data_IF_013367184438
#
_entry.id   IF_013367184438
#
_cell.length_a   1.000
_cell.length_b   1.000
_cell.length_c   1.000
_cell.angle_alpha   90.00
_cell.angle_beta   90.00
_cell.angle_gamma   90.00
#
_symmetry.space_group_name_H-M   'P 1'
#
loop_
_entity.id
_entity.type
_entity.pdbx_description
1 polymer ?
#
# COMPACT_ATOMS: atom_id res chain seq x y z
N UNK A 1 -3.79 14.54 22.61
CA UNK A 1 -4.72 13.91 21.37
C UNK A 1 -3.50 12.56 20.49
N UNK A 2 -4.20 11.54 20.65
CA UNK A 2 -2.96 10.00 20.66
C UNK A 2 -3.92 9.45 19.12
N UNK A 3 -2.57 9.16 18.03
CA UNK A 3 -3.10 8.72 16.84
C UNK A 3 -2.59 7.36 17.33
N UNK A 4 -3.84 6.17 16.84
CA UNK A 4 -3.48 4.97 16.83
C UNK A 4 -3.76 4.44 15.79
N UNK A 5 -2.52 3.92 15.01
CA UNK A 5 -3.07 3.37 13.22
C UNK A 5 -3.70 2.23 13.58
N UNK A 6 -4.46 1.78 12.63
CA UNK A 6 -4.80 0.51 12.15
C UNK A 6 -3.72 -0.54 12.15
N UNK A 7 -3.72 -1.72 12.88
CA UNK A 7 -2.94 -2.93 12.67
C UNK A 7 -3.40 -4.32 11.69
N UNK A 8 -2.34 -5.00 10.99
CA UNK A 8 -2.97 -6.29 10.15
C UNK A 8 -2.89 -7.24 10.62
N UNK A 9 -3.11 -8.32 10.68
CA UNK A 9 -2.98 -9.56 10.77
C UNK A 9 -1.93 -10.18 9.98
N UNK A 10 -0.09 -10.15 10.77
CA UNK A 10 0.48 -11.03 9.89
C UNK A 10 0.59 -12.03 9.32
N UNK A 11 -0.26 -12.69 10.23
CA UNK A 11 -0.55 -14.54 9.16
C UNK A 11 -1.01 -14.51 8.46
N UNK A 12 -1.68 -13.58 7.92
CA UNK A 12 -2.05 -13.42 6.56
C UNK A 12 -1.91 -13.27 5.42
N UNK A 13 -0.32 -12.81 5.89
CA UNK A 13 0.25 -12.37 4.85
C UNK A 13 1.65 -12.85 4.50
N UNK A 14 2.43 -13.71 3.80
CA UNK A 14 3.43 -14.52 3.48
C UNK A 14 4.40 -13.72 2.97
N UNK A 15 5.71 -13.88 3.85
CA UNK A 15 6.89 -13.42 3.43
C UNK A 15 7.27 -13.95 2.14
N UNK A 16 7.90 -13.22 1.13
CA UNK A 16 8.14 -13.54 -0.20
C UNK A 16 9.84 -12.91 -0.14
N UNK A 17 10.63 -13.61 0.08
CA UNK A 17 11.80 -12.84 -0.29
C UNK A 17 12.34 -13.09 -2.01
N UNK A 18 12.27 -13.67 -3.17
CA UNK A 18 12.98 -13.45 -4.25
C UNK A 18 11.55 -13.11 -4.47
N UNK A 19 11.68 -11.63 -5.13
CA UNK A 19 10.51 -10.95 -6.22
C UNK A 19 10.81 -11.45 -7.53
N UNK A 20 9.58 -11.24 -8.44
CA UNK A 20 9.62 -11.64 -9.48
C UNK A 20 9.74 -10.02 -10.31
N UNK A 21 10.04 -10.19 -11.75
CA UNK A 21 9.91 -8.92 -12.17
C UNK A 21 8.76 -8.06 -13.05
N UNK A 22 7.87 -7.76 -12.12
CA UNK A 22 7.01 -7.01 -12.01
C UNK A 22 6.77 -5.99 -10.85
N UNK A 23 5.97 -4.64 -11.47
CA UNK A 23 5.08 -4.17 -10.23
C UNK A 23 3.38 -4.13 -10.52
N UNK A 24 3.04 -3.94 -8.89
CA UNK A 24 1.40 -4.49 -8.71
C UNK A 24 1.36 -2.75 -8.45
N UNK A 25 -0.42 -2.86 -8.61
CA UNK A 25 -1.33 -2.20 -8.32
C UNK A 25 -2.37 -2.76 -7.54
N UNK A 26 -2.61 -2.30 -6.59
CA UNK A 26 -4.14 -3.13 -6.25
C UNK A 26 -5.00 -1.96 -5.55
N UNK A 27 -5.81 -1.77 -5.61
CA UNK A 27 -7.39 -0.58 -5.28
C UNK A 27 -8.12 -0.43 -6.12
N UNK A 28 -9.23 -0.13 -5.65
CA UNK A 28 -10.00 0.46 -6.56
C UNK A 28 -9.98 1.38 -7.81
N UNK A 29 -10.40 0.65 -8.88
CA UNK A 29 -10.22 1.38 -10.40
C UNK A 29 -10.91 2.69 -10.42
N UNK A 30 -10.17 4.16 -9.75
CA UNK A 30 -10.94 5.33 -10.11
C UNK A 30 -9.51 6.53 -9.96
N UNK A 31 -10.31 7.41 -10.63
CA UNK A 31 -8.98 8.58 -10.90
C UNK A 31 -7.86 8.98 -9.88
N UNK A 32 -8.95 9.08 -8.58
CA UNK A 32 -8.18 9.57 -6.93
C UNK A 32 -7.08 8.11 -6.65
N UNK A 33 -7.06 6.87 -7.00
CA UNK A 33 -6.41 5.96 -6.72
C UNK A 33 -5.19 5.78 -7.94
N UNK A 34 -5.07 6.45 -8.62
CA UNK A 34 -3.95 6.80 -10.02
C UNK A 34 -3.40 5.78 -10.49
N UNK A 35 -4.59 5.06 -10.95
CA UNK A 35 -4.19 3.48 -11.84
C UNK A 35 -3.28 3.86 -13.03
N UNK A 36 -3.99 5.20 -13.55
CA UNK A 36 -3.50 5.47 -15.28
C UNK A 36 -2.34 5.87 -15.12
N UNK A 37 -1.52 6.52 -13.33
CA UNK A 37 -0.30 6.65 -13.26
C UNK A 37 0.21 5.61 -13.03
N UNK A 38 -0.08 4.55 -12.25
CA UNK A 38 0.95 3.25 -12.45
C UNK A 38 1.23 2.81 -13.65
N UNK A 39 0.22 2.79 -14.54
CA UNK A 39 0.89 2.44 -16.09
C UNK A 39 1.70 3.40 -16.95
N UNK A 40 1.06 4.45 -16.01
CA UNK A 40 2.48 5.26 -17.03
C UNK A 40 4.07 4.90 -16.83
N UNK A 41 4.22 4.60 -15.03
CA UNK A 41 5.17 3.82 -14.75
C UNK A 41 5.83 2.91 -15.46
N UNK A 42 4.40 1.96 -15.42
CA UNK A 42 5.06 0.63 -16.11
C UNK A 42 5.72 0.93 -17.84
N UNK A 43 5.14 1.65 -18.57
CA UNK A 43 5.57 2.21 -19.45
C UNK A 43 6.89 3.00 -19.94
N UNK A 44 6.90 4.01 -18.88
CA UNK A 44 8.32 4.30 -19.14
C UNK A 44 9.29 3.63 -18.12
N UNK A 45 8.97 2.98 -17.71
CA UNK A 45 9.71 1.62 -17.25
C UNK A 45 10.46 0.43 -17.91
N UNK A 46 9.33 0.26 -18.47
CA UNK A 46 9.59 -1.33 -19.57
C UNK A 46 9.55 -2.70 -18.16
N UNK A 47 8.98 -2.36 -17.44
CA UNK A 47 8.59 -3.31 -16.17
C UNK A 47 6.98 -3.68 -15.97
N UNK A 48 6.62 -4.62 -16.10
CA UNK A 48 5.50 -4.96 -16.36
C UNK A 48 4.61 -4.83 -14.70
N UNK A 49 3.10 -4.60 -15.01
CA UNK A 49 2.29 -3.84 -13.99
C UNK A 49 0.90 -4.99 -14.34
N UNK A 50 0.89 -5.53 -12.76
CA UNK A 50 -0.11 -6.44 -12.34
C UNK A 50 -1.06 -5.55 -12.15
N UNK A 51 -2.69 -5.34 -12.35
CA UNK A 51 -3.54 -4.09 -11.93
C UNK A 51 -4.70 -5.09 -10.84
N UNK A 52 -4.89 -5.37 -9.86
CA UNK A 52 -6.01 -5.49 -9.14
C UNK A 52 -6.52 -4.43 -8.25
N UNK A 53 -8.48 -4.93 -8.70
CA UNK A 53 -9.26 -3.90 -8.49
C UNK A 53 -10.39 -4.01 -8.99
N UNK A 54 -11.58 -3.46 -7.95
CA UNK A 54 -12.88 -3.38 -8.39
C UNK A 54 -13.38 -2.02 -9.27
N UNK A 55 -14.05 -2.20 -10.63
CA UNK A 55 -14.17 -1.41 -11.25
C UNK A 55 -16.00 -0.78 -10.66
N UNK A 56 -16.26 -0.12 -9.81
CA UNK A 56 -16.90 -0.14 -9.46
C UNK A 56 -18.41 1.04 -10.40
N UNK A 57 -19.62 0.87 -10.44
CA UNK A 57 -20.36 1.48 -11.71
C UNK A 57 -20.02 2.94 -11.94
N UNK A 58 -19.60 4.01 -11.26
CA UNK A 58 -19.47 5.17 -10.92
C UNK A 58 -18.06 5.43 -11.49
N UNK A 59 -17.24 4.29 -11.96
CA UNK A 59 -15.63 4.32 -12.53
C UNK A 59 -16.08 4.05 -13.76
N UNK A 60 -16.83 3.47 -14.24
CA UNK A 60 -16.29 2.09 -15.30
C UNK A 60 -16.07 3.16 -16.68
N UNK A 61 -16.81 4.56 -16.82
CA UNK A 61 -16.50 5.66 -18.06
C UNK A 61 -15.00 5.55 -17.81
N UNK A 62 -14.27 5.98 -16.49
CA UNK A 62 -13.07 6.06 -16.49
C UNK A 62 -11.83 4.71 -16.88
N UNK A 63 -12.58 3.42 -16.45
CA UNK A 63 -12.17 2.44 -16.89
C UNK A 63 -12.55 2.25 -18.25
N UNK A 64 -13.34 2.56 -19.00
CA UNK A 64 -13.09 2.23 -20.44
C UNK A 64 -12.39 3.34 -20.98
N UNK A 65 -12.25 4.41 -20.95
CA UNK A 65 -11.74 5.66 -21.50
C UNK A 65 -10.25 5.37 -21.08
N UNK A 66 -9.54 5.24 -19.75
CA UNK A 66 -8.23 5.61 -19.43
C UNK A 66 -7.61 4.06 -18.96
N UNK A 67 -8.14 3.79 -18.81
CA UNK A 67 -7.63 2.02 -18.31
C UNK A 67 -6.98 0.78 -19.45
N UNK A 68 -8.96 0.24 -19.91
CA UNK A 68 -8.80 -0.63 -20.84
C UNK A 68 -7.99 -0.53 -21.99
N UNK A 69 -7.98 0.80 -22.30
CA UNK A 69 -7.05 0.65 -23.97
C UNK A 69 -5.84 0.48 -23.62
N UNK A 70 -5.14 0.45 -22.69
CA UNK A 70 -3.43 0.42 -22.01
C UNK A 70 -3.38 -1.19 -21.74
N UNK A 71 -4.18 -1.87 -21.58
CA UNK A 71 -4.25 -3.21 -21.29
C UNK A 71 -4.23 -4.25 -22.71
N UNK A 72 -2.27 -4.44 -22.89
CA UNK A 72 -2.27 -5.30 -23.76
C UNK A 72 -2.05 -7.04 -23.52
N UNK A 73 -2.04 -7.08 -22.36
CA UNK A 73 -1.86 -8.40 -21.58
C UNK A 73 -0.31 -9.01 -21.25
N UNK A 74 0.89 -8.03 -21.52
CA UNK A 74 2.24 -8.20 -21.11
C UNK A 74 3.16 -7.48 -20.51
N UNK A 75 2.63 -6.06 -20.86
CA UNK A 75 3.20 -5.30 -19.82
C UNK A 75 2.42 -4.61 -19.24
N UNK A 76 1.13 -4.40 -19.54
CA UNK A 76 -0.15 -4.04 -18.51
C UNK A 76 -0.90 -4.79 -18.44
N UNK A 77 -1.32 -5.65 -17.23
CA UNK A 77 -2.38 -6.87 -17.38
C UNK A 77 -3.59 -6.60 -16.01
N UNK A 78 -4.59 -6.34 -16.44
CA UNK A 78 -5.55 -6.43 -15.85
C UNK A 78 -6.06 -7.69 -14.82
N UNK A 79 -5.68 -8.11 -13.71
CA UNK A 79 -6.04 -9.57 -13.21
C UNK A 79 -7.63 -9.66 -12.06
N UNK A 80 -8.40 -7.99 -12.04
CA UNK A 80 -9.95 -8.26 -11.83
C UNK A 80 -9.64 -7.96 -10.45
N UNK A 81 -10.85 -8.22 -9.09
CA UNK A 81 -11.13 -7.99 -8.04
C UNK A 81 -9.98 -9.29 -7.41
N UNK A 82 -8.94 -8.56 -6.41
CA UNK A 82 -8.54 -9.92 -5.51
C UNK A 82 -9.06 -9.97 -4.13
N UNK A 83 -9.38 -11.52 -3.71
CA UNK A 83 -9.12 -11.55 -2.46
C UNK A 83 -8.07 -12.06 -1.73
N UNK A 84 -7.77 -12.32 -0.71
CA UNK A 84 -6.68 -12.04 0.38
C UNK A 84 -5.68 -13.40 -0.32
N UNK A 85 -6.02 -14.63 -1.21
CA UNK A 85 -4.91 -15.23 -1.54
C UNK A 85 -4.26 -14.43 -3.20
N UNK A 86 -5.23 -14.02 -4.04
CA UNK A 86 -4.49 -13.09 -4.88
C UNK A 86 -3.75 -12.09 -4.52
N UNK A 87 -4.21 -11.75 -2.85
CA UNK A 87 -3.60 -10.40 -2.96
C UNK A 87 -2.29 -11.00 -1.91
N UNK A 88 -1.86 -11.94 -1.50
CA UNK A 88 -0.44 -12.72 -1.51
C UNK A 88 0.36 -12.83 -2.39
N UNK A 89 -0.58 -13.66 -3.29
CA UNK A 89 0.54 -13.59 -4.77
C UNK A 89 1.17 -12.45 -5.27
N UNK A 90 0.14 -11.37 -5.75
CA UNK A 90 0.09 -10.63 -6.72
C UNK A 90 1.69 -9.57 -5.64
N UNK A 91 1.12 -8.89 -4.32
CA UNK A 91 2.00 -8.53 -3.91
C UNK A 91 2.82 -8.99 -3.51
N UNK A 92 2.78 -10.46 -2.88
CA UNK A 92 4.19 -11.18 -2.71
C UNK A 92 5.06 -11.40 -3.14
N UNK A 93 5.17 -11.50 -4.60
CA UNK A 93 5.68 -11.71 -5.91
C UNK A 93 6.21 -10.25 -6.62
N UNK A 94 5.26 -9.35 -6.42
CA UNK A 94 5.62 -8.12 -7.19
C UNK A 94 7.59 -7.62 -6.27
N UNK A 95 7.98 -6.79 -7.11
CA UNK A 95 9.22 -6.03 -6.66
C UNK A 95 8.66 -4.80 -6.12
N UNK A 96 8.27 -4.22 -6.16
CA UNK A 96 7.37 -2.95 -5.32
C UNK A 96 5.80 -3.33 -5.48
N UNK A 97 4.98 -2.56 -5.04
CA UNK A 97 3.61 -1.85 -5.16
C UNK A 97 3.97 -0.58 -5.41
N UNK A 98 3.21 0.48 -6.56
CA UNK A 98 2.73 1.83 -7.03
C UNK A 98 1.71 1.97 -6.21
N UNK A 99 1.75 3.15 -5.49
CA UNK A 99 0.21 3.76 -5.01
C UNK A 99 0.70 4.95 -5.11
N UNK A 100 -0.08 5.62 -6.76
CA UNK A 100 -0.40 7.10 -6.95
C UNK A 100 -1.09 7.48 -6.58
N UNK A 101 -1.96 7.91 -5.37
CA UNK A 101 -3.21 8.43 -4.89
C UNK A 101 -2.85 10.23 -5.47
N UNK A 102 -3.91 10.27 -5.53
CA UNK A 102 -4.65 11.77 -5.95
C UNK A 102 -5.65 12.03 -4.78
N UNK A 103 -5.29 11.93 -3.48
CA UNK A 103 -5.63 12.04 -2.40
C UNK A 103 -5.43 12.13 -1.36
N UNK A 104 -6.30 12.30 0.01
CA UNK A 104 -5.29 12.54 0.98
C UNK A 104 -6.03 11.09 1.75
N UNK A 105 -5.28 9.94 1.32
CA UNK A 105 -5.85 8.79 1.87
C UNK A 105 -5.79 8.73 3.46
N UNK A 106 -6.92 8.25 4.32
CA UNK A 106 -7.31 8.16 5.94
C UNK A 106 -5.67 7.18 6.39
N UNK A 107 -5.80 5.97 5.84
CA UNK A 107 -4.73 4.93 6.30
C UNK A 107 -3.98 4.35 5.13
N UNK A 108 -4.68 3.39 3.94
CA UNK A 108 -4.50 3.06 2.94
C UNK A 108 -3.60 1.65 3.38
N UNK A 109 -4.59 0.72 3.90
CA UNK A 109 -4.57 -0.55 4.55
C UNK A 109 -3.66 -1.33 3.48
N UNK A 110 -3.64 -1.51 2.01
CA UNK A 110 -2.76 -2.06 1.04
C UNK A 110 -1.33 -1.74 1.06
N UNK A 111 -1.01 -0.78 1.55
CA UNK A 111 0.65 -0.38 1.84
C UNK A 111 1.10 -1.48 2.70
N UNK A 112 0.39 -1.61 4.05
CA UNK A 112 0.98 -2.21 5.05
C UNK A 112 0.47 -3.62 4.90
N UNK A 113 -0.73 -3.76 3.90
CA UNK A 113 -0.53 -5.35 3.14
C UNK A 113 0.63 -5.94 2.74
N UNK A 114 1.02 -4.75 1.61
CA UNK A 114 2.17 -4.89 0.77
C UNK A 114 3.63 -5.21 1.04
N UNK A 115 3.69 -4.53 2.22
CA UNK A 115 5.15 -4.75 2.92
C UNK A 115 5.14 -5.37 3.75
N UNK A 116 3.67 -6.28 4.63
CA UNK A 116 3.68 -7.38 4.83
C UNK A 116 4.17 -8.48 4.20
N UNK A 117 3.82 -8.75 2.76
CA UNK A 117 4.25 -9.64 2.15
C UNK A 117 6.46 -9.42 2.13
N UNK A 118 6.63 -7.99 2.26
CA UNK A 118 8.40 -7.96 1.94
C UNK A 118 8.14 -6.99 0.80
N UNK A 119 6.92 -6.61 -0.04
CA UNK A 119 6.81 -6.06 -0.98
C UNK A 119 7.32 -3.96 -0.57
N UNK A 120 8.14 -3.61 -0.94
CA UNK A 120 8.43 -2.21 -0.90
C UNK A 120 7.23 -1.02 -1.33
N UNK A 121 6.90 -0.19 -0.94
CA UNK A 121 5.91 1.02 -1.85
C UNK A 121 6.31 1.78 -2.19
N UNK A 122 6.13 2.44 -3.68
CA UNK A 122 6.11 3.32 -3.97
C UNK A 122 5.11 4.17 -4.39
N UNK A 123 5.01 5.27 -3.30
CA UNK A 123 3.68 5.94 -3.32
C UNK A 123 3.83 7.84 -3.16
N UNK A 124 2.94 8.49 -3.68
CA UNK A 124 2.39 9.57 -4.09
C UNK A 124 2.14 10.35 -2.65
N UNK A 125 2.64 11.40 -2.28
CA UNK A 125 2.06 11.81 -0.55
C UNK A 125 0.91 12.35 -0.91
N UNK A 126 -0.23 11.99 0.21
CA UNK A 126 -1.38 12.37 0.54
C UNK A 126 -1.61 11.25 1.63
N UNK A 127 -2.46 12.25 2.74
CA UNK A 127 -2.83 11.46 3.52
C UNK A 127 -1.67 11.00 5.02
N UNK A 128 -2.08 9.97 5.13
CA UNK A 128 -1.30 8.80 6.10
C UNK A 128 -0.49 8.19 5.57
N UNK A 129 0.24 8.92 4.24
CA UNK A 129 1.32 7.88 3.24
C UNK A 129 2.55 8.10 4.27
N UNK A 130 2.68 9.05 4.80
CA UNK A 130 4.08 9.52 5.09
C UNK A 130 4.73 9.23 6.54
N UNK A 131 3.03 8.18 7.22
CA UNK A 131 3.08 7.92 8.05
C UNK A 131 3.49 6.71 7.91
N UNK A 132 3.40 5.69 7.50
CA UNK A 132 3.09 4.31 6.99
C UNK A 132 4.30 4.28 6.21
N UNK A 133 4.74 4.63 5.37
CA UNK A 133 5.85 4.55 4.02
C UNK A 133 7.19 5.16 4.76
N UNK A 134 7.56 4.28 5.29
CA UNK A 134 9.73 5.23 5.52
C UNK A 134 10.21 5.07 4.28
N UNK A 135 10.81 6.18 3.92
CA UNK A 135 11.68 6.22 2.89
C UNK A 135 13.23 5.54 3.05
N UNK A 136 13.50 4.64 2.14
CA UNK A 136 14.71 3.68 2.35
C UNK A 136 14.53 2.38 3.09
N UNK A 137 13.64 2.47 3.76
CA UNK A 137 13.33 1.16 4.79
C UNK A 137 12.11 0.12 4.36
N UNK A 138 10.37 0.67 4.07
CA UNK A 138 9.31 0.16 3.47
C UNK A 138 9.50 0.97 1.82
N UNK A 139 9.59 1.81 1.66
CA UNK A 139 9.71 2.48 0.51
C UNK A 139 10.18 3.64 0.23
N UNK A 140 9.42 4.40 -0.84
CA UNK A 140 9.94 5.90 -0.90
C UNK A 140 8.75 6.48 -1.36
N UNK A 141 8.59 7.40 -1.04
CA UNK A 141 7.33 8.42 -1.09
C UNK A 141 8.41 9.52 -2.19
N UNK A 142 7.28 9.20 -3.55
CA UNK A 142 7.49 10.26 -4.58
C UNK A 142 6.53 11.38 -5.21
N UNK A 143 7.16 12.23 -5.22
CA UNK A 143 6.21 13.49 -5.47
C UNK A 143 6.14 13.76 -6.98
N UNK A 144 6.07 12.67 -8.04
CA UNK A 144 5.84 13.04 -9.05
C UNK A 144 6.35 11.44 -9.27
N UNK A 145 5.48 11.16 -11.14
CA UNK A 145 5.75 10.25 -11.40
C UNK A 145 7.44 9.95 -12.24
N UNK A 146 7.95 10.54 -12.46
CA UNK A 146 9.26 11.03 -12.60
C UNK A 146 10.02 10.39 -11.41
N UNK A 147 9.80 11.04 -10.44
CA UNK A 147 10.56 10.37 -9.42
C UNK A 147 9.94 8.92 -9.01
N UNK A 148 8.69 8.51 -9.17
CA UNK A 148 8.17 6.92 -9.13
C UNK A 148 9.26 5.75 -9.70
N UNK A 149 9.19 6.25 -11.28
CA UNK A 149 9.80 5.71 -12.43
C UNK A 149 11.47 5.76 -12.08
N UNK A 150 12.38 6.85 -11.64
CA UNK A 150 13.89 6.86 -11.05
C UNK A 150 13.64 5.36 -10.02
N UNK A 151 12.64 5.47 -8.77
CA UNK A 151 12.58 4.56 -7.98
C UNK A 151 12.20 3.13 -8.10
N UNK A 152 12.02 2.94 -9.59
CA UNK A 152 11.37 1.62 -9.64
C UNK A 152 12.42 1.47 -10.53
N UNK A 153 13.12 1.73 -10.62
CA UNK A 153 14.87 0.99 -11.71
C UNK A 153 15.52 0.69 -10.97
N UNK A 154 15.80 1.97 -9.81
CA UNK A 154 16.97 1.48 -8.47
C UNK A 154 16.23 0.72 -7.44
N UNK A 155 15.95 0.02 -6.96
CA UNK A 155 15.27 -1.13 -5.89
C UNK A 155 16.30 -1.73 -5.43
N UNK A 156 16.33 -1.24 -4.13
CA UNK A 156 17.37 -2.40 -3.88
C UNK A 156 16.67 -2.25 -1.87
N UNK A 157 16.04 -3.35 -1.54
CA UNK A 157 15.51 -3.94 -0.51
C UNK A 157 15.57 -4.86 0.09
N UNK A 158 15.25 -5.13 1.45
CA UNK A 158 15.44 -6.48 2.14
C UNK A 158 14.09 -6.47 2.50
N UNK A 159 13.52 -7.75 1.90
CA UNK A 159 11.84 -7.89 2.61
C UNK A 159 11.57 -8.57 3.83
N UNK A 160 12.72 -8.92 4.53
CA UNK A 160 12.87 -8.82 5.90
C UNK A 160 12.62 -7.96 6.84
N UNK A 161 13.78 -7.10 6.25
CA UNK A 161 13.69 -5.75 7.10
C UNK A 161 12.43 -4.79 7.04
N UNK A 162 11.68 -5.38 5.93
CA UNK A 162 10.61 -4.47 5.40
C UNK A 162 9.40 -5.16 6.23
N UNK A 163 9.09 -6.42 6.63
CA UNK A 163 8.29 -7.19 6.98
C UNK A 163 8.56 -6.69 9.01
N UNK A 164 9.84 -6.71 9.27
CA UNK A 164 10.22 -6.09 10.55
C UNK A 164 9.86 -4.85 11.08
N UNK A 165 10.01 -4.15 10.13
CA UNK A 165 9.08 -2.87 10.39
C UNK A 165 7.50 -2.56 10.50
N UNK A 166 6.97 -3.38 9.82
CA UNK A 166 5.76 -2.99 9.25
C UNK A 166 4.86 -3.84 11.13
N UNK A 167 5.72 -5.27 11.57
CA UNK A 167 5.17 -5.97 12.33
C UNK A 167 5.67 -4.88 14.16
N UNK A 168 6.22 -4.68 13.83
CA UNK A 168 6.74 -3.58 14.73
C UNK A 168 5.64 -2.43 15.06
N UNK A 169 5.15 -1.74 14.35
CA UNK A 169 4.20 -0.33 13.69
C UNK A 169 2.88 -0.54 13.64
N UNK A 170 2.39 -1.48 12.58
CA UNK A 170 1.26 -1.89 11.86
C UNK A 170 0.64 -3.29 12.57
N UNK A 171 1.78 -3.75 13.33
CA UNK A 171 0.47 -5.46 13.78
C UNK A 171 -0.84 -4.85 14.06
N UNK A 172 -1.79 -6.07 14.48
CA UNK A 172 -2.69 -5.92 15.27
C UNK A 172 -2.42 -6.02 16.93
N UNK A 173 -1.67 -6.70 17.30
CA UNK A 173 -0.82 -6.67 18.91
C UNK A 173 -0.82 -4.74 19.20
N UNK A 174 0.20 -4.17 18.13
CA UNK A 174 0.37 -3.09 18.60
C UNK A 174 -0.64 -2.29 18.27
N UNK A 175 -1.44 -2.33 17.62
CA UNK A 175 -2.71 -1.90 17.81
C UNK A 175 -3.59 -1.95 18.58
N UNK A 176 -3.85 -3.01 19.19
CA UNK A 176 -4.43 -3.34 20.65
C UNK A 176 -4.17 -3.23 21.93
N UNK A 177 -2.39 -3.05 22.42
CA UNK A 177 -1.93 -2.51 22.71
C UNK A 177 -1.88 -0.76 22.83
N UNK A 178 -1.93 -0.18 22.25
CA UNK A 178 -2.17 1.29 21.96
C UNK A 178 -3.81 1.81 22.41
N UNK A 179 -4.62 0.96 22.05
CA UNK A 179 -5.69 1.22 22.55
C UNK A 179 -5.98 0.78 24.05
N UNK A 180 -5.88 -0.46 24.39
CA UNK A 180 -5.32 -1.18 25.95
C UNK A 180 -4.73 0.37 26.90
N UNK A 181 -3.46 1.06 26.21
CA UNK A 181 -3.13 2.31 27.06
C UNK A 181 -3.97 3.35 27.14
N UNK A 182 -4.78 3.63 25.98
CA UNK A 182 -5.58 5.10 25.70
C UNK A 182 -6.68 4.65 26.70
N UNK A 183 -7.42 3.59 27.05
CA UNK A 183 -8.66 3.40 28.02
C UNK A 183 -7.93 3.41 29.35
N UNK A 184 -6.69 2.73 29.61
CA UNK A 184 -6.23 3.21 30.78
C UNK A 184 -5.72 4.22 31.11
N UNK A 185 -5.53 5.14 30.28
CA UNK A 185 -5.37 6.89 30.53
C UNK A 185 -6.54 7.58 30.86
N UNK A 186 -7.65 6.97 29.94
CA UNK A 186 -9.04 7.87 30.30
C UNK A 186 -9.91 7.75 31.52
N UNK A 187 -9.56 6.31 31.82
CA UNK A 187 -10.47 6.50 33.39
C UNK A 187 -9.67 6.64 34.46
N UNK A 188 -7.93 6.88 34.33
CA UNK A 188 -7.32 7.49 35.36
C UNK A 188 -7.49 8.75 35.18
N UNK A 189 -7.63 9.58 34.43
CA UNK A 189 -8.14 11.03 34.03
C UNK A 189 -9.90 11.23 34.41
N UNK A 190 -10.60 10.33 34.50
CA UNK A 190 -12.27 10.62 34.87
C UNK A 190 -12.52 10.06 36.63
N UNK A 191 -11.78 9.26 37.12
CA UNK A 191 -11.29 8.84 38.44
C UNK A 191 -11.17 10.38 39.19
N UNK A 192 -9.74 10.99 38.62
CA UNK A 192 -9.48 12.35 39.45
C UNK A 192 -10.50 13.20 39.14
N UNK A 193 -11.47 13.43 38.02
CA UNK A 193 -12.49 14.33 38.27
C UNK A 193 -13.86 14.39 39.29
N UNK A 194 -14.01 12.80 39.46
CA UNK A 194 -14.96 12.33 40.72
C UNK A 194 -14.14 12.46 42.06
N UNK A 195 -13.04 12.55 42.49
CA UNK A 195 -12.43 13.10 43.20
C UNK A 195 -11.62 14.50 43.82
N UNK A 196 -12.61 15.04 43.38
CA UNK A 196 -12.35 16.86 43.57
C UNK A 196 -13.69 17.71 43.38
#
# INVERSE_FOLDING_TARGET
>A
MRTIHHGIDLNQYRLVKQKQQYLSFIGRIAPIKGTHLAIEVAKRTGIPLKIAGEVQPVNREYFERKIKPELDGSLVEYIGPANLEVKNELLGNSMAMLFPIQWNEPFGLVMVEAMACGTPVLAMPGGSVQEVVRDGISGYTCRSVRQMVKRARDMNFDPVAIRHYIAENFSIERMVSGYIELYKDAIAHSNCREAA
#
